data_IF_384257490921
#
_entry.id   IF_384257490921
#
_cell.length_a   1.000
_cell.length_b   1.000
_cell.length_c   1.000
_cell.angle_alpha   90.00
_cell.angle_beta   90.00
_cell.angle_gamma   90.00
#
_symmetry.space_group_name_H-M   'P 1'
#
loop_
_entity.id
_entity.type
_entity.pdbx_description
1 polymer ?
#
# COMPACT_ATOMS: atom_id res chain seq x y z
N UNK A 1 69.11 -41.66 4.65
CA UNK A 1 70.28 -40.95 4.81
C UNK A 1 69.96 -39.39 4.72
N UNK A 2 69.64 -39.02 5.93
CA UNK A 2 69.98 -37.31 6.29
C UNK A 2 69.62 -35.94 5.56
N UNK A 3 69.21 -35.13 6.27
CA UNK A 3 69.34 -34.57 7.17
C UNK A 3 67.90 -33.34 7.00
N UNK A 4 67.29 -33.50 8.74
CA UNK A 4 67.65 -32.48 9.63
C UNK A 4 68.12 -30.95 9.16
N UNK A 5 67.19 -30.24 9.24
CA UNK A 5 67.83 -28.83 9.21
C UNK A 5 66.41 -28.02 10.05
N UNK A 6 66.72 -27.92 11.27
CA UNK A 6 66.31 -26.94 12.24
C UNK A 6 66.30 -25.34 11.64
N UNK A 7 65.46 -24.82 11.27
CA UNK A 7 65.79 -22.98 11.37
C UNK A 7 64.43 -22.27 11.94
N UNK A 8 64.67 -22.12 13.82
CA UNK A 8 64.03 -21.14 14.06
C UNK A 8 63.62 -19.63 13.35
N UNK A 9 62.36 -19.80 12.95
CA UNK A 9 61.62 -18.40 12.47
C UNK A 9 61.29 -17.78 13.88
N UNK A 10 61.89 -16.90 14.40
CA UNK A 10 61.01 -15.88 15.22
C UNK A 10 59.15 -15.28 15.16
N UNK A 11 58.53 -15.67 16.21
CA UNK A 11 57.28 -14.99 16.23
C UNK A 11 57.26 -13.41 16.46
N UNK A 12 57.17 -12.71 15.63
CA UNK A 12 57.28 -11.46 15.83
C UNK A 12 55.33 -11.40 15.83
N UNK A 13 54.86 -11.34 17.43
CA UNK A 13 53.90 -11.13 17.82
C UNK A 13 53.58 -9.33 17.33
N UNK A 14 53.04 -9.41 16.46
CA UNK A 14 52.25 -7.61 16.44
C UNK A 14 50.84 -7.55 17.10
N UNK A 15 51.09 -6.77 18.35
CA UNK A 15 49.81 -6.66 18.66
C UNK A 15 49.78 -5.49 17.78
N UNK A 16 48.55 -5.35 16.95
CA UNK A 16 47.72 -4.49 16.19
C UNK A 16 46.44 -3.89 17.21
N UNK A 17 46.92 -3.18 17.90
CA UNK A 17 45.72 -2.02 18.63
C UNK A 17 44.90 -2.00 17.85
N UNK A 18 43.43 -3.07 18.51
CA UNK A 18 42.20 -2.43 17.85
C UNK A 18 42.03 -1.34 18.36
N UNK A 19 42.05 -0.16 16.97
CA UNK A 19 41.16 0.61 17.84
C UNK A 19 39.79 0.50 16.97
N UNK A 20 38.90 0.81 18.42
CA UNK A 20 37.59 0.67 17.82
C UNK A 20 36.90 1.84 17.26
N UNK A 21 36.51 1.37 16.35
CA UNK A 21 35.92 2.84 15.45
C UNK A 21 34.53 2.87 15.79
N UNK A 22 34.62 3.75 16.70
CA UNK A 22 33.33 4.55 17.13
C UNK A 22 32.17 4.92 15.97
N UNK A 23 31.35 3.51 15.49
CA UNK A 23 30.16 3.77 14.88
C UNK A 23 29.30 4.77 14.99
N UNK A 24 29.81 5.80 13.93
CA UNK A 24 28.20 7.06 14.16
C UNK A 24 27.38 6.49 14.57
N UNK A 25 27.04 7.09 15.74
CA UNK A 25 25.64 7.08 16.50
C UNK A 25 24.74 7.68 15.67
N UNK A 26 24.17 6.97 14.59
CA UNK A 26 23.05 7.62 13.84
C UNK A 26 21.77 7.83 14.85
N UNK A 27 21.75 9.07 15.77
CA UNK A 27 20.75 9.13 16.50
C UNK A 27 19.38 9.35 15.10
N UNK A 28 18.78 8.05 15.43
CA UNK A 28 17.61 7.86 14.34
C UNK A 28 16.81 8.75 15.52
N UNK A 29 16.62 10.03 15.68
CA UNK A 29 14.94 10.72 16.01
C UNK A 29 13.77 9.51 15.77
N UNK A 30 13.36 8.99 16.78
CA UNK A 30 12.11 8.62 16.64
C UNK A 30 10.89 9.11 15.63
N UNK A 31 11.03 9.14 14.69
CA UNK A 31 9.88 10.06 13.51
C UNK A 31 8.64 9.06 14.70
N UNK A 32 8.19 9.86 15.15
CA UNK A 32 6.40 10.05 15.49
C UNK A 32 6.07 10.10 14.55
N UNK A 33 5.03 8.38 14.14
CA UNK A 33 4.49 8.25 12.71
C UNK A 33 3.26 9.39 12.64
N UNK A 34 3.45 10.09 11.75
CA UNK A 34 2.79 10.96 11.42
C UNK A 34 1.52 10.05 10.76
N UNK A 35 0.21 9.78 11.73
CA UNK A 35 -0.94 9.41 11.30
C UNK A 35 -1.64 10.44 10.17
N UNK A 36 -1.23 9.48 9.00
CA UNK A 36 -1.55 10.38 8.07
C UNK A 36 -3.02 9.97 7.62
N UNK A 37 -4.08 10.38 8.26
CA UNK A 37 -5.21 9.70 7.87
C UNK A 37 -5.65 10.46 6.13
N UNK A 38 -6.04 9.34 5.60
CA UNK A 38 -6.47 9.26 3.94
C UNK A 38 -6.10 8.14 3.30
N UNK A 39 -6.38 8.71 1.94
CA UNK A 39 -6.44 7.86 0.81
C UNK A 39 -5.18 8.01 -0.11
N UNK A 40 -4.42 6.70 -0.12
CA UNK A 40 -3.28 6.74 -1.24
C UNK A 40 -3.27 5.86 -2.01
N UNK A 41 -2.69 5.92 -3.32
CA UNK A 41 -2.00 4.77 -4.03
C UNK A 41 -1.53 5.23 -5.29
N UNK A 42 -0.84 4.13 -6.19
CA UNK A 42 -0.26 4.30 -7.53
C UNK A 42 -1.68 3.91 -8.81
N UNK A 43 -1.74 5.09 -9.55
CA UNK A 43 -2.49 4.85 -10.45
C UNK A 43 -1.57 5.19 -12.02
N UNK A 44 -1.24 3.98 -12.76
CA UNK A 44 -0.67 4.04 -14.04
C UNK A 44 1.20 4.10 -14.01
N UNK A 45 1.36 4.31 -12.42
CA UNK A 45 2.75 4.99 -12.14
C UNK A 45 2.53 6.42 -11.76
N UNK A 46 1.52 7.54 -11.60
CA UNK A 46 1.31 8.36 -11.05
C UNK A 46 0.86 8.37 -9.42
N UNK A 47 1.81 8.78 -8.41
CA UNK A 47 0.97 9.06 -7.04
C UNK A 47 -0.27 9.76 -7.16
N UNK A 48 -1.29 9.12 -6.38
CA UNK A 48 -2.48 9.51 -6.11
C UNK A 48 -2.63 9.94 -4.30
N UNK A 49 -3.22 10.56 -3.95
CA UNK A 49 -3.63 11.10 -2.66
C UNK A 49 -4.62 11.96 -2.68
N UNK A 50 -5.91 11.49 -1.57
CA UNK A 50 -6.70 12.74 -0.86
C UNK A 50 -6.85 12.83 0.77
N UNK A 51 -6.61 13.49 1.19
CA UNK A 51 -5.92 13.61 2.70
C UNK A 51 -7.98 13.62 3.54
N UNK A 52 -8.94 13.38 2.27
CA UNK A 52 -10.69 13.57 3.13
C UNK A 52 -11.19 13.23 2.14
N UNK A 53 -11.38 11.80 1.62
CA UNK A 53 -11.90 11.26 0.98
C UNK A 53 -13.50 11.39 1.36
N UNK A 54 -14.42 11.43 0.75
CA UNK A 54 -15.91 10.72 1.44
C UNK A 54 -16.16 9.63 1.68
N UNK A 55 -16.68 9.00 2.60
CA UNK A 55 -16.99 7.65 2.99
C UNK A 55 -18.39 7.96 3.17
N UNK A 56 -19.37 7.10 2.62
CA UNK A 56 -21.10 6.96 2.78
C UNK A 56 -21.30 5.05 3.52
N UNK A 57 -22.32 5.35 4.33
CA UNK A 57 -22.62 3.96 4.08
C UNK A 57 -24.47 4.09 4.26
N UNK A 58 -24.80 3.86 3.09
CA UNK A 58 -26.46 4.11 2.56
C UNK A 58 -27.47 3.14 3.51
N UNK A 59 -28.53 3.33 3.54
CA UNK A 59 -29.60 2.58 4.29
C UNK A 59 -29.69 1.31 3.39
N UNK A 60 -29.26 0.82 2.01
CA UNK A 60 -29.07 -0.32 2.01
C UNK A 60 -27.81 -1.08 1.89
N UNK A 61 -26.78 -0.93 3.35
CA UNK A 61 -26.12 -1.44 3.33
C UNK A 61 -24.77 -1.43 2.41
N UNK A 62 -24.65 -0.36 1.58
CA UNK A 62 -23.64 -0.15 0.39
C UNK A 62 -22.48 0.72 1.00
N UNK A 63 -21.13 0.69 1.44
CA UNK A 63 -20.40 1.35 1.72
C UNK A 63 -20.04 2.18 0.21
N UNK A 64 -19.97 3.24 0.67
CA UNK A 64 -19.22 4.08 -0.67
C UNK A 64 -17.74 5.19 -0.08
N UNK A 65 -16.93 4.47 -0.55
CA UNK A 65 -15.79 5.51 -0.34
C UNK A 65 -15.06 6.13 -2.04
N UNK A 66 -15.10 7.44 -1.87
CA UNK A 66 -15.08 8.49 -3.02
C UNK A 66 -13.81 8.96 -2.69
N UNK A 67 -12.82 9.27 -3.52
CA UNK A 67 -11.24 9.76 -2.92
C UNK A 67 -11.55 10.78 -4.51
N UNK A 68 -10.70 12.12 -4.33
CA UNK A 68 -10.18 12.84 -5.16
C UNK A 68 -9.13 13.77 -5.22
N UNK A 69 -8.49 13.74 -6.85
CA UNK A 69 -6.86 14.36 -6.81
C UNK A 69 -7.13 15.25 -7.96
N UNK A 70 -8.12 16.56 -7.75
CA UNK A 70 -7.38 17.39 -8.92
C UNK A 70 -8.96 16.77 -9.57
N UNK A 71 -8.82 16.28 -10.86
CA UNK A 71 -9.80 15.54 -11.93
C UNK A 71 -9.86 13.89 -12.36
N UNK A 72 -8.75 13.91 -11.38
CA UNK A 72 -8.66 12.15 -11.33
C UNK A 72 -9.47 12.09 -9.97
N UNK A 73 -10.09 10.63 -9.75
CA UNK A 73 -10.95 10.02 -9.03
C UNK A 73 -11.13 8.68 -8.58
N UNK A 74 -11.29 8.12 -7.48
CA UNK A 74 -11.36 6.71 -7.57
C UNK A 74 -12.80 6.52 -6.32
N UNK A 75 -13.48 5.83 -6.75
CA UNK A 75 -15.02 4.79 -6.19
C UNK A 75 -14.80 3.82 -5.96
N UNK A 76 -14.95 3.24 -4.72
CA UNK A 76 -14.94 1.83 -4.02
C UNK A 76 -16.81 1.56 -3.31
N UNK A 77 -17.12 0.69 -3.94
CA UNK A 77 -18.44 0.00 -3.41
C UNK A 77 -18.40 -1.46 -2.87
N UNK A 78 -18.73 -1.29 -2.13
CA UNK A 78 -18.74 -2.57 -0.97
C UNK A 78 -20.24 -3.23 -0.59
N UNK A 79 -21.11 -3.55 -1.30
CA UNK A 79 -22.36 -4.13 -1.10
C UNK A 79 -22.53 -5.00 -0.13
N UNK A 80 -23.39 -5.09 1.18
CA UNK A 80 -23.49 -5.93 2.24
C UNK A 80 -22.29 -5.00 3.20
N UNK A 81 -22.00 -4.45 3.62
CA UNK A 81 -20.70 -3.85 4.25
C UNK A 81 -20.87 -4.57 5.88
N UNK A 82 -22.03 -4.87 6.37
CA UNK A 82 -21.90 -5.35 7.63
C UNK A 82 -21.41 -6.69 7.54
N UNK A 83 -21.32 -7.24 6.33
CA UNK A 83 -21.33 -8.74 6.61
C UNK A 83 -20.16 -8.80 6.24
N UNK A 84 -18.86 -7.57 6.29
CA UNK A 84 -17.63 -8.35 5.72
C UNK A 84 -17.15 -7.92 7.04
N UNK A 85 -15.47 -9.07 6.87
CA UNK A 85 -14.85 -9.13 8.10
C UNK A 85 -13.36 -8.37 7.83
N UNK A 86 -12.68 -8.38 8.77
CA UNK A 86 -11.18 -7.54 8.76
C UNK A 86 -10.46 -9.02 7.93
N UNK A 87 -9.74 -8.44 7.24
CA UNK A 87 -8.35 -9.49 6.64
C UNK A 87 -9.29 -10.40 5.56
N UNK A 88 -10.76 -10.35 5.51
CA UNK A 88 -11.53 -11.30 4.03
C UNK A 88 -10.75 -10.07 3.14
N UNK A 89 -10.85 -10.63 2.15
CA UNK A 89 -10.23 -10.86 0.84
C UNK A 89 -11.53 -10.59 -0.15
N UNK A 90 -11.78 -9.05 -0.17
CA UNK A 90 -13.27 -8.81 -1.63
C UNK A 90 -12.66 -8.29 -3.23
N UNK A 91 -13.24 -9.28 -3.62
CA UNK A 91 -12.92 -8.96 -5.20
C UNK A 91 -13.68 -7.84 -5.35
N UNK A 92 -12.81 -6.85 -6.00
CA UNK A 92 -12.95 -5.29 -6.56
C UNK A 92 -13.29 -6.42 -8.22
N UNK A 93 -14.47 -6.32 -8.94
CA UNK A 93 -14.65 -6.68 -9.99
C UNK A 93 -15.83 -6.31 -10.55
N UNK A 94 -16.02 -5.73 -12.03
CA UNK A 94 -17.27 -4.73 -12.43
C UNK A 94 -18.33 -6.38 -12.55
N UNK A 95 -19.74 -6.12 -12.48
CA UNK A 95 -20.76 -6.70 -12.97
C UNK A 95 -20.40 -7.95 -11.38
N UNK A 96 -19.62 -7.72 -10.13
CA UNK A 96 -19.59 -8.23 -8.87
C UNK A 96 -20.64 -7.65 -7.98
N UNK A 97 -21.70 -8.80 -7.54
CA UNK A 97 -22.99 -8.73 -6.90
C UNK A 97 -22.15 -7.93 -5.64
N UNK A 98 -20.95 -8.23 -4.82
CA UNK A 98 -20.61 -7.96 -3.76
C UNK A 98 -19.61 -6.57 -3.38
N UNK A 99 -19.04 -6.16 -4.61
CA UNK A 99 -18.17 -4.72 -5.28
C UNK A 99 -17.77 -4.82 -6.57
N UNK A 100 -17.13 -3.54 -6.40
CA UNK A 100 -16.65 -2.82 -7.74
C UNK A 100 -15.84 -1.49 -7.71
N UNK A 101 -14.65 -1.13 -8.42
CA UNK A 101 -14.66 0.21 -8.17
C UNK A 101 -14.34 0.89 -9.33
N UNK A 102 -14.11 1.90 -9.70
CA UNK A 102 -13.91 2.94 -10.73
C UNK A 102 -13.04 3.53 -10.36
N UNK A 103 -12.46 4.45 -11.97
CA UNK A 103 -11.69 5.22 -11.67
C UNK A 103 -11.41 6.27 -13.01
N UNK A 104 -11.61 7.65 -12.46
CA UNK A 104 -11.51 8.63 -13.75
C UNK A 104 -9.88 8.80 -13.51
N UNK A 105 -9.25 9.37 -14.55
CA UNK A 105 -7.92 9.27 -14.50
C UNK A 105 -7.63 10.46 -16.15
N UNK A 106 -7.09 12.11 -15.80
CA UNK A 106 -6.82 12.89 -16.99
C UNK A 106 -8.65 13.01 -17.95
N UNK A 107 -9.61 12.73 -17.24
CA UNK A 107 -10.68 12.89 -18.11
C UNK A 107 -11.36 11.23 -18.75
N UNK A 108 -10.68 10.31 -18.56
CA UNK A 108 -11.08 9.28 -19.49
C UNK A 108 -11.70 8.43 -17.76
N UNK A 109 -12.67 7.76 -18.34
CA UNK A 109 -13.88 7.01 -17.34
C UNK A 109 -12.83 5.40 -17.69
N UNK A 110 -12.67 4.89 -16.61
CA UNK A 110 -12.50 3.11 -16.48
C UNK A 110 -13.60 2.58 -15.48
N UNK A 111 -14.21 2.19 -16.08
CA UNK A 111 -15.23 1.55 -15.00
C UNK A 111 -15.51 0.11 -14.95
N UNK A 112 -14.66 -0.54 -16.15
CA UNK A 112 -15.17 -1.84 -16.51
C UNK A 112 -13.52 -2.57 -15.46
N UNK A 113 -14.17 -2.80 -14.38
CA UNK A 113 -12.97 -3.49 -13.46
C UNK A 113 -12.89 -4.87 -14.03
N UNK A 114 -11.76 -5.90 -14.51
CA UNK A 114 -11.41 -6.48 -14.72
C UNK A 114 -10.89 -7.58 -13.72
N UNK A 115 -10.32 -6.49 -12.21
CA UNK A 115 -9.72 -7.22 -11.40
C UNK A 115 -9.22 -6.25 -10.23
N UNK A 116 -9.42 -7.12 -9.56
CA UNK A 116 -8.68 -6.17 -8.14
C UNK A 116 -9.10 -7.06 -6.68
N UNK A 117 -8.70 -6.58 -5.74
CA UNK A 117 -9.01 -6.65 -4.37
C UNK A 117 -9.29 -5.77 -3.43
N UNK A 118 -9.89 -5.97 -2.56
CA UNK A 118 -9.84 -4.62 -1.21
C UNK A 118 -9.68 -5.94 0.14
N UNK A 119 -9.01 -5.35 1.48
CA UNK A 119 -8.95 -5.96 2.01
C UNK A 119 -9.15 -4.79 3.44
N UNK A 120 -10.00 -4.94 4.07
CA UNK A 120 -9.81 -3.96 5.36
C UNK A 120 -9.26 -4.55 6.41
N UNK A 121 -8.59 -4.08 7.19
CA UNK A 121 -7.49 -4.16 8.60
C UNK A 121 -8.17 -3.18 9.68
N UNK A 122 -9.32 -2.58 9.45
CA UNK A 122 -9.69 -1.99 10.48
C UNK A 122 -11.72 -1.66 10.15
N UNK A 123 -12.44 -1.90 11.22
CA UNK A 123 -13.63 -1.81 10.71
C UNK A 123 -14.50 -1.62 12.15
N UNK A 124 -14.39 -0.69 12.48
CA UNK A 124 -15.40 0.10 13.56
C UNK A 124 -15.87 1.51 13.51
N UNK A 125 -15.48 2.00 14.41
CA UNK A 125 -15.61 3.72 13.44
C UNK A 125 -15.13 4.61 12.73
N UNK A 126 -13.87 3.93 12.12
CA UNK A 126 -13.03 4.40 11.22
C UNK A 126 -12.95 2.88 10.59
N UNK A 127 -12.43 3.47 8.93
CA UNK A 127 -12.30 2.19 8.36
C UNK A 127 -11.00 2.18 8.06
N UNK A 128 -10.26 1.19 7.82
CA UNK A 128 -8.53 1.28 7.07
C UNK A 128 -8.56 -0.10 6.80
N UNK A 129 -7.90 -0.16 5.44
CA UNK A 129 -7.46 -0.96 4.38
C UNK A 129 -6.64 -0.97 3.31
N UNK A 130 -6.40 -1.85 2.48
CA UNK A 130 -5.60 -2.03 1.36
C UNK A 130 -6.34 -2.44 0.32
N UNK A 131 -6.29 -2.03 -0.83
CA UNK A 131 -6.84 -2.12 -2.87
C UNK A 131 -6.37 -2.16 -3.28
N UNK A 132 -6.25 -2.91 -4.40
CA UNK A 132 -5.44 -3.10 -6.13
C UNK A 132 -6.10 -3.49 -7.18
N UNK A 133 -6.56 -2.40 -8.24
CA UNK A 133 -7.38 -2.95 -9.17
C UNK A 133 -6.84 -2.81 -10.56
N UNK A 134 -7.49 -3.30 -11.50
CA UNK A 134 -7.28 -3.01 -12.70
C UNK A 134 -8.37 -2.89 -13.83
N UNK A 135 -9.01 -1.64 -14.35
CA UNK A 135 -9.71 -0.92 -14.98
C UNK A 135 -9.86 -0.85 -16.43
N UNK A 136 -10.79 -1.24 -16.83
CA UNK A 136 -10.63 -1.03 -18.73
C UNK A 136 -11.38 0.40 -19.09
N UNK A 137 -11.22 1.38 -19.99
CA UNK A 137 -11.99 2.38 -20.18
C UNK A 137 -13.09 1.51 -21.41
N UNK A 138 -14.26 1.69 -21.36
CA UNK A 138 -14.99 1.53 -22.55
C UNK A 138 -14.95 2.27 -23.61
N UNK A 139 -14.63 3.61 -23.63
CA UNK A 139 -14.17 4.56 -24.53
C UNK A 139 -13.20 3.96 -25.75
N UNK A 140 -12.31 4.05 -24.63
CA UNK A 140 -10.98 3.81 -25.75
C UNK A 140 -10.38 2.56 -25.69
N UNK A 141 -11.07 1.51 -25.06
CA UNK A 141 -10.21 0.32 -24.67
C UNK A 141 -8.82 0.23 -23.86
N UNK A 142 -8.51 1.13 -23.47
CA UNK A 142 -7.37 1.13 -22.48
C UNK A 142 -7.60 0.70 -21.18
N UNK A 143 -6.51 0.00 -20.47
CA UNK A 143 -6.28 -0.68 -19.30
C UNK A 143 -5.38 0.32 -18.38
N UNK A 144 -6.14 0.86 -17.33
CA UNK A 144 -5.24 1.57 -16.77
C UNK A 144 -5.17 0.40 -14.70
N UNK A 145 -4.16 0.30 -14.31
CA UNK A 145 -3.87 -0.35 -13.14
C UNK A 145 -3.92 0.53 -11.56
N UNK A 146 -4.60 0.00 -10.26
CA UNK A 146 -4.57 1.05 -9.45
C UNK A 146 -3.71 -0.04 -8.08
N UNK A 147 -1.93 0.43 -7.93
CA UNK A 147 -1.67 -0.80 -7.07
C UNK A 147 -1.29 0.36 -5.95
N UNK A 148 -0.71 -0.47 -4.69
CA UNK A 148 -0.14 -0.10 -3.55
C UNK A 148 -1.52 0.69 -2.73
N UNK A 149 -2.64 0.55 -3.09
CA UNK A 149 -3.91 1.21 -1.97
C UNK A 149 -3.59 1.52 -0.77
N UNK A 150 -4.15 2.02 0.06
CA UNK A 150 -3.96 2.01 1.14
C UNK A 150 -5.04 3.17 1.81
N UNK A 151 -5.84 3.05 2.45
CA UNK A 151 -7.00 3.74 3.44
C UNK A 151 -7.08 3.87 4.97
N UNK A 152 -6.70 4.89 5.56
CA UNK A 152 -6.23 4.90 6.99
C UNK A 152 -7.08 5.82 7.55
N UNK A 153 -8.09 5.31 8.94
CA UNK A 153 -8.62 6.02 9.74
C UNK A 153 -9.96 6.47 8.84
N UNK A 154 -10.17 6.11 8.01
CA UNK A 154 -11.41 7.14 7.10
C UNK A 154 -12.78 7.27 8.18
N UNK A 155 -13.27 7.68 8.50
CA UNK A 155 -14.58 8.12 9.41
C UNK A 155 -15.49 8.15 8.34
N UNK A 156 -16.82 7.90 9.21
CA UNK A 156 -18.31 7.53 8.08
C UNK A 156 -19.31 8.20 8.96
#
# INVERSE_FOLDING_TARGET
MKNLLLTFLAIAVIFAACEKEEEPTTTTTPTTPTTTYGFSCNVGGDDFTDNSPDVIIDQNNLLTIHAENGADEITIRIYNFSDRNIGEEISLKFQSIISCAFLTKDGVEYTNTQSGKLIFTKIDTELSGTFSFTSTSPSIGENKSVTEGVFEDLTF
#
